data_IF_368243705303
#
_entry.id   IF_368243705303
#
_cell.length_a   1.000
_cell.length_b   1.000
_cell.length_c   1.000
_cell.angle_alpha   90.00
_cell.angle_beta   90.00
_cell.angle_gamma   90.00
#
_symmetry.space_group_name_H-M   'P 1'
#
loop_
_entity.id
_entity.type
_entity.pdbx_description
1 polymer ?
#
# COMPACT_ATOMS: atom_id res chain seq x y z
N UNK A 1 -2.82 3.44 52.13
CA UNK A 1 -3.51 4.23 50.99
C UNK A 1 -2.44 3.78 49.50
N UNK A 2 -3.07 2.94 48.95
CA UNK A 2 -2.74 3.13 47.63
C UNK A 2 -2.56 3.83 46.50
N UNK A 3 -1.66 4.04 45.90
CA UNK A 3 -2.35 5.58 44.95
C UNK A 3 -1.86 4.49 43.64
N UNK A 4 -3.52 5.09 42.99
CA UNK A 4 -3.77 4.21 41.95
C UNK A 4 -3.02 5.07 41.11
N UNK A 5 -2.15 4.83 40.18
CA UNK A 5 -1.49 5.01 39.09
C UNK A 5 -2.42 5.59 37.67
N UNK A 6 -2.61 6.61 37.42
CA UNK A 6 -3.53 7.04 36.74
C UNK A 6 -3.07 6.16 35.20
N UNK A 7 -3.91 5.54 34.42
CA UNK A 7 -3.24 5.05 33.81
C UNK A 7 -3.04 5.74 32.44
N UNK A 8 -1.78 5.64 32.15
CA UNK A 8 -1.13 6.65 31.13
C UNK A 8 -1.73 6.55 29.79
N UNK A 9 -2.09 7.53 29.19
CA UNK A 9 -3.30 7.96 28.49
C UNK A 9 -2.75 7.26 26.76
N UNK A 10 -3.11 6.23 26.51
CA UNK A 10 -2.75 5.42 25.29
C UNK A 10 -2.55 6.74 23.82
N UNK A 11 -3.51 7.37 24.11
CA UNK A 11 -3.29 8.70 23.15
C UNK A 11 -1.69 9.43 22.85
N UNK A 12 -0.78 9.07 23.87
CA UNK A 12 0.51 9.63 23.77
C UNK A 12 1.46 8.60 23.13
N UNK A 13 0.99 7.47 22.73
CA UNK A 13 1.66 6.17 21.69
C UNK A 13 1.67 6.96 20.54
N UNK A 14 0.47 7.88 20.05
CA UNK A 14 0.05 7.99 18.81
C UNK A 14 0.31 9.56 18.55
N UNK A 15 1.13 10.52 19.33
CA UNK A 15 1.25 11.29 18.79
C UNK A 15 2.98 11.87 18.76
N UNK A 16 3.48 12.24 17.67
CA UNK A 16 4.71 12.12 17.18
C UNK A 16 5.41 13.23 18.33
N UNK A 17 5.51 12.59 19.37
CA UNK A 17 6.43 13.57 20.16
C UNK A 17 7.54 13.00 20.84
N UNK A 18 8.78 13.52 20.24
CA UNK A 18 10.22 12.90 20.05
C UNK A 18 10.76 12.76 21.33
N UNK A 19 10.11 14.18 22.17
CA UNK A 19 11.16 14.41 23.24
C UNK A 19 9.68 13.64 24.44
N UNK A 20 8.93 13.03 24.49
CA UNK A 20 8.45 12.29 25.28
C UNK A 20 9.10 11.06 25.17
N UNK A 21 8.98 10.26 23.85
CA UNK A 21 9.82 8.97 23.86
C UNK A 21 11.58 9.07 24.20
N UNK A 22 12.19 10.02 23.80
CA UNK A 22 13.56 10.48 24.59
C UNK A 22 13.61 10.26 25.83
N UNK A 23 12.67 11.33 26.77
CA UNK A 23 12.51 10.81 27.85
C UNK A 23 11.90 9.92 28.74
N UNK A 24 11.42 9.06 28.43
CA UNK A 24 10.69 7.55 28.49
C UNK A 24 11.96 6.53 28.67
N UNK A 25 12.48 6.69 27.54
CA UNK A 25 13.74 5.85 26.92
C UNK A 25 15.02 5.99 28.38
N UNK A 26 15.25 7.15 28.72
CA UNK A 26 16.05 7.87 29.58
C UNK A 26 15.87 7.50 31.11
N UNK A 27 14.52 7.11 31.16
CA UNK A 27 13.92 6.82 32.29
C UNK A 27 14.61 5.63 32.63
N UNK A 28 14.71 4.63 31.36
CA UNK A 28 14.04 2.91 31.62
C UNK A 28 13.12 2.85 31.47
N UNK A 29 12.01 2.94 30.79
CA UNK A 29 10.34 2.53 31.04
C UNK A 29 10.69 1.30 29.72
N UNK A 30 11.54 2.00 28.77
CA UNK A 30 11.50 0.67 27.36
C UNK A 30 13.15 0.08 27.69
N UNK A 31 13.40 -0.77 27.16
CA UNK A 31 14.76 -1.68 26.87
C UNK A 31 15.25 -1.34 25.64
N UNK A 32 14.04 -1.17 24.27
CA UNK A 32 13.87 -1.38 22.92
C UNK A 32 13.37 -0.58 22.45
N UNK A 33 13.86 0.45 21.30
CA UNK A 33 13.04 1.20 20.56
C UNK A 33 13.39 1.25 18.90
N UNK A 34 12.73 0.59 18.45
CA UNK A 34 12.77 0.00 17.11
C UNK A 34 11.62 1.46 16.22
N UNK A 35 12.12 2.03 15.44
CA UNK A 35 11.91 2.83 14.10
C UNK A 35 10.80 2.26 13.26
N UNK A 36 9.39 2.53 14.06
CA UNK A 36 8.46 2.13 13.33
C UNK A 36 8.65 2.93 12.11
N UNK A 37 7.81 2.13 11.15
CA UNK A 37 7.77 2.58 9.79
C UNK A 37 6.33 3.88 9.83
N UNK A 38 5.45 3.84 10.98
CA UNK A 38 4.73 4.99 11.55
C UNK A 38 5.05 6.45 11.10
N UNK A 39 6.27 6.62 11.54
CA UNK A 39 7.01 8.20 11.65
C UNK A 39 7.34 8.53 10.21
N UNK A 40 7.95 7.57 9.54
CA UNK A 40 8.14 7.47 7.96
C UNK A 40 6.62 8.03 7.24
N UNK A 41 5.50 6.91 7.44
CA UNK A 41 4.28 7.10 6.88
C UNK A 41 3.76 8.13 6.79
N UNK A 42 3.77 8.87 8.21
CA UNK A 42 3.03 10.19 8.58
C UNK A 42 3.68 11.07 7.44
N UNK A 43 5.02 11.05 7.81
CA UNK A 43 5.70 12.45 6.90
C UNK A 43 5.26 12.14 5.41
N UNK A 44 5.09 10.92 4.92
CA UNK A 44 5.25 10.73 3.62
C UNK A 44 3.54 11.55 3.49
N UNK A 45 2.69 10.99 4.01
CA UNK A 45 1.27 11.21 3.81
C UNK A 45 0.93 12.50 4.50
N UNK A 46 1.90 13.77 4.80
CA UNK A 46 1.86 14.78 5.22
C UNK A 46 2.77 15.37 4.21
N UNK A 47 3.39 15.14 3.61
CA UNK A 47 3.70 15.82 2.19
C UNK A 47 2.97 15.52 1.24
N UNK A 48 2.15 14.34 1.05
CA UNK A 48 1.24 14.16 -0.05
C UNK A 48 0.71 15.22 -0.12
N UNK A 49 -0.18 15.68 1.04
CA UNK A 49 -1.19 16.56 1.49
C UNK A 49 -1.28 17.98 1.16
N UNK A 50 -0.16 17.87 1.39
CA UNK A 50 0.57 19.68 1.74
C UNK A 50 0.96 20.25 0.19
N UNK A 51 1.21 18.85 -0.93
CA UNK A 51 1.37 19.50 -2.23
C UNK A 51 0.12 19.41 -2.79
N UNK A 52 -0.76 18.69 -2.27
CA UNK A 52 -1.41 18.34 -3.31
C UNK A 52 -1.76 16.98 -3.91
N UNK A 53 -1.02 16.12 -3.78
CA UNK A 53 -0.31 14.88 -4.96
C UNK A 53 -1.75 14.06 -4.26
N UNK A 54 -2.05 13.39 -2.98
CA UNK A 54 -2.80 12.53 -3.37
C UNK A 54 -4.45 12.47 -3.85
N UNK A 55 -4.78 14.27 -3.49
CA UNK A 55 -5.77 14.49 -3.87
C UNK A 55 -5.98 14.62 -5.66
N UNK A 56 -4.69 15.26 -6.27
CA UNK A 56 -4.95 14.86 -7.72
C UNK A 56 -5.00 13.69 -8.99
N UNK A 57 -4.06 12.66 -7.76
CA UNK A 57 -4.74 11.20 -7.96
C UNK A 57 -5.44 11.00 -7.43
N UNK A 58 -6.39 10.97 -6.69
CA UNK A 58 -7.82 10.74 -6.79
C UNK A 58 -8.75 11.56 -7.48
N UNK A 59 -8.50 12.24 -8.02
CA UNK A 59 -9.35 13.15 -9.01
C UNK A 59 -9.15 12.56 -10.47
N UNK A 60 -7.95 11.77 -10.67
CA UNK A 60 -7.91 11.50 -12.29
C UNK A 60 -7.87 10.28 -11.98
N UNK A 61 -8.19 9.60 -10.66
CA UNK A 61 -7.96 8.30 -10.88
C UNK A 61 -9.42 7.24 -11.47
N UNK A 62 -9.10 6.31 -12.13
CA UNK A 62 -9.88 5.52 -13.10
C UNK A 62 -11.40 4.64 -12.23
N UNK A 63 -11.87 5.32 -11.55
CA UNK A 63 -12.60 4.62 -10.71
C UNK A 63 -13.93 4.10 -11.84
N UNK A 64 -14.68 2.79 -11.42
CA UNK A 64 -15.41 2.17 -12.00
C UNK A 64 -16.72 3.17 -11.95
N UNK A 65 -17.02 3.53 -10.72
CA UNK A 65 -18.15 4.21 -9.81
C UNK A 65 -18.12 5.82 -10.10
N UNK A 66 -19.27 6.22 -10.48
CA UNK A 66 -19.54 8.10 -10.76
C UNK A 66 -19.77 8.40 -9.47
N UNK A 67 -20.34 7.96 -8.54
CA UNK A 67 -20.06 7.94 -7.19
C UNK A 67 -19.84 7.08 -5.59
N UNK A 68 -18.93 7.83 -4.31
CA UNK A 68 -17.98 6.95 -4.20
C UNK A 68 -19.04 7.57 -2.48
N UNK A 69 -19.17 6.56 -1.61
CA UNK A 69 -20.12 7.08 -0.59
C UNK A 69 -18.18 6.97 0.53
N UNK A 70 -16.96 6.48 -0.12
CA UNK A 70 -15.98 6.46 0.37
C UNK A 70 -15.03 6.81 -0.81
N UNK A 71 -14.47 8.16 -0.28
CA UNK A 71 -13.46 8.81 -1.47
C UNK A 71 -12.54 7.69 -1.89
N UNK A 72 -11.86 8.21 -3.03
CA UNK A 72 -11.19 7.48 -3.78
C UNK A 72 -9.96 7.76 -2.93
N UNK A 73 -9.17 9.03 -2.45
CA UNK A 73 -8.32 8.90 -1.71
C UNK A 73 -8.17 8.50 -0.52
N UNK A 74 -9.32 8.01 0.40
CA UNK A 74 -8.86 6.48 1.28
C UNK A 74 -8.33 5.21 0.86
N UNK A 75 -9.03 4.93 -0.50
CA UNK A 75 -8.60 4.05 -1.19
C UNK A 75 -6.82 3.76 -1.56
N UNK A 76 -6.56 4.75 -2.20
CA UNK A 76 -4.86 5.37 -2.30
C UNK A 76 -4.05 5.13 -1.63
N UNK A 77 -4.69 6.29 0.08
CA UNK A 77 -4.17 6.24 0.68
C UNK A 77 -4.08 4.98 1.87
N UNK A 78 -4.93 4.09 1.60
CA UNK A 78 -5.07 2.53 2.31
C UNK A 78 -4.23 1.48 1.47
N UNK A 79 -4.30 2.03 0.06
CA UNK A 79 -2.94 0.74 -0.53
C UNK A 79 -1.31 1.41 -0.21
N UNK A 80 -1.55 2.73 -0.28
CA UNK A 80 0.25 2.80 0.43
C UNK A 80 0.54 2.85 1.71
N UNK A 81 -0.62 3.06 2.50
CA UNK A 81 0.18 2.47 3.91
C UNK A 81 0.11 0.94 3.82
N UNK A 82 -1.07 0.01 3.02
CA UNK A 82 -0.35 -1.61 2.97
C UNK A 82 0.91 -1.79 2.59
N UNK A 83 1.81 -1.12 1.63
CA UNK A 83 2.65 -1.48 0.90
C UNK A 83 4.05 -0.72 2.07
N UNK A 84 3.57 0.35 2.51
CA UNK A 84 4.54 0.71 3.71
C UNK A 84 4.59 -0.31 4.77
N UNK A 85 4.05 -1.03 5.13
CA UNK A 85 3.82 -2.48 6.24
C UNK A 85 4.39 -3.66 5.82
N UNK A 86 4.57 -3.30 4.37
CA UNK A 86 5.10 -5.09 3.57
C UNK A 86 3.87 -5.56 3.23
N UNK A 87 2.25 -5.06 3.62
CA UNK A 87 1.44 -6.38 3.43
C UNK A 87 0.58 -6.22 1.91
N UNK A 88 0.43 -7.23 1.66
CA UNK A 88 -0.27 -7.18 0.03
C UNK A 88 -1.45 -8.13 0.34
N UNK A 89 -2.31 -8.26 1.15
CA UNK A 89 -3.44 -8.55 1.38
C UNK A 89 -4.76 -7.97 1.97
N UNK A 90 -5.80 -7.61 1.40
CA UNK A 90 -6.51 -6.48 2.11
C UNK A 90 -7.22 -6.56 3.41
N UNK A 91 -7.35 -8.20 3.83
CA UNK A 91 -7.99 -8.73 4.80
C UNK A 91 -6.98 -8.25 6.52
N UNK A 92 -5.57 -7.56 5.83
CA UNK A 92 -4.51 -7.40 6.77
C UNK A 92 -4.77 -5.12 6.92
N UNK A 93 -5.61 -4.76 6.38
CA UNK A 93 -5.99 -3.32 6.53
C UNK A 93 -6.04 -3.04 7.52
N UNK A 94 -7.08 -3.80 8.45
CA UNK A 94 -7.25 -3.16 9.81
C UNK A 94 -6.15 -3.15 10.63
N UNK A 95 -4.83 -3.73 10.43
CA UNK A 95 -4.02 -3.79 11.66
C UNK A 95 -2.64 -2.59 10.99
N UNK A 96 -2.97 -2.50 9.53
CA UNK A 96 -1.98 -1.72 8.57
C UNK A 96 -2.39 0.11 9.80
N UNK A 97 -3.96 0.10 9.43
CA UNK A 97 -4.66 1.24 10.06
C UNK A 97 -4.57 1.60 11.31
N UNK A 98 -4.11 0.29 12.70
CA UNK A 98 -3.99 0.52 13.65
C UNK A 98 -2.59 1.19 14.27
N UNK A 99 -1.71 0.59 13.11
CA UNK A 99 0.09 1.19 13.40
C UNK A 99 -0.19 2.60 13.70
N UNK A 100 -1.56 3.88 13.22
CA UNK A 100 -1.76 5.09 13.42
C UNK A 100 -1.21 6.34 12.55
N UNK A 101 -0.20 5.52 11.64
CA UNK A 101 0.81 6.84 10.94
C UNK A 101 -0.60 7.33 9.63
N UNK A 102 -1.68 6.75 9.10
CA UNK A 102 -2.62 7.16 8.68
C UNK A 102 -3.47 7.94 9.46
N UNK A 103 -3.57 7.24 10.31
CA UNK A 103 -4.75 8.25 11.76
C UNK A 103 -4.31 9.73 11.67
N UNK A 104 -2.79 9.90 12.32
CA UNK A 104 -2.16 10.86 12.53
C UNK A 104 -1.81 12.00 11.18
N UNK A 105 -1.74 11.23 9.89
CA UNK A 105 -1.49 11.95 8.94
C UNK A 105 -2.97 12.96 8.56
N UNK A 106 -3.87 12.18 9.06
CA UNK A 106 -5.28 12.32 7.95
C UNK A 106 -6.58 12.86 9.39
N UNK A 107 -6.28 12.76 10.57
CA UNK A 107 -6.47 12.79 11.58
C UNK A 107 -8.03 12.02 11.60
N UNK A 108 -9.13 12.55 12.34
CA UNK A 108 -10.56 12.33 13.26
C UNK A 108 -11.09 11.47 11.28
N UNK A 109 -11.30 12.17 10.76
CA UNK A 109 -11.60 11.26 9.07
C UNK A 109 -10.91 9.95 9.24
N UNK A 110 -9.96 9.83 9.54
CA UNK A 110 -9.30 8.31 9.36
C UNK A 110 -9.36 6.86 10.32
N UNK A 111 -10.20 7.87 11.21
CA UNK A 111 -10.52 6.74 12.76
C UNK A 111 -9.54 7.67 14.14
N UNK A 112 -9.97 7.15 15.14
CA UNK A 112 -8.69 7.27 16.58
C UNK A 112 -8.96 6.16 17.60
N UNK A 113 -7.99 5.86 18.06
CA UNK A 113 -7.97 5.11 19.18
C UNK A 113 -8.29 5.23 20.44
N UNK A 114 -9.04 4.13 21.10
CA UNK A 114 -9.75 3.63 22.15
C UNK A 114 -9.16 3.16 22.98
N UNK A 115 -9.20 3.13 24.40
CA UNK A 115 -8.87 2.39 25.27
C UNK A 115 -10.04 1.91 26.09
N UNK A 116 -9.85 0.41 25.82
CA UNK A 116 -11.32 0.11 27.22
C UNK A 116 -11.20 0.52 28.28
N UNK A 117 -12.00 0.94 29.14
CA UNK A 117 -11.33 1.04 29.86
C UNK A 117 -11.07 -0.22 31.41
N UNK A 118 -12.12 -1.42 31.21
CA UNK A 118 -11.91 -2.63 31.94
C UNK A 118 -10.85 -3.66 31.31
N UNK A 119 -10.38 -3.51 30.26
CA UNK A 119 -9.68 -4.71 29.55
C UNK A 119 -8.04 -4.21 29.06
N UNK A 120 -8.54 -2.78 29.26
CA UNK A 120 -7.21 -1.97 28.59
C UNK A 120 -6.69 -2.08 26.86
N UNK A 121 -7.32 -3.03 26.59
CA UNK A 121 -7.69 -3.43 25.08
C UNK A 121 -7.81 -2.06 24.04
N UNK A 122 -7.06 -1.62 23.44
CA UNK A 122 -7.14 -0.89 21.98
C UNK A 122 -7.98 -0.93 21.02
N UNK A 123 -9.30 -0.06 20.88
CA UNK A 123 -10.07 -0.78 19.52
C UNK A 123 -9.95 0.91 18.57
N UNK A 124 -10.03 0.60 17.55
CA UNK A 124 -10.11 1.92 16.14
C UNK A 124 -11.23 2.31 16.48
N UNK A 125 -12.05 3.41 16.53
CA UNK A 125 -12.56 3.97 15.95
C UNK A 125 -13.17 5.00 14.66
N UNK A 126 -13.53 4.89 13.98
CA UNK A 126 -13.78 5.41 12.82
C UNK A 126 -15.56 6.30 12.50
N UNK A 127 -14.96 7.59 12.08
CA UNK A 127 -15.88 8.35 11.91
C UNK A 127 -16.10 8.43 10.52
N UNK A 128 -17.33 8.40 9.78
CA UNK A 128 -18.00 8.40 8.64
C UNK A 128 -17.83 7.38 7.43
N UNK A 129 -16.69 6.89 7.06
CA UNK A 129 -16.76 5.80 6.29
C UNK A 129 -16.89 4.24 6.27
N UNK A 130 -16.63 3.82 7.49
CA UNK A 130 -17.53 2.64 8.06
C UNK A 130 -18.31 2.47 9.21
N UNK A 131 -19.61 2.52 8.98
CA UNK A 131 -20.53 2.27 9.76
C UNK A 131 -20.60 0.70 10.18
N UNK A 132 -19.85 -0.29 10.14
CA UNK A 132 -19.52 -1.35 10.92
C UNK A 132 -18.91 -1.24 12.33
N UNK A 133 -19.94 -0.73 13.42
CA UNK A 133 -19.71 -0.42 14.67
C UNK A 133 -18.81 -2.22 15.22
N UNK A 134 -18.37 -3.49 14.83
CA UNK A 134 -17.72 -4.13 15.04
C UNK A 134 -16.60 -4.21 15.82
N UNK A 135 -16.25 -4.60 16.62
CA UNK A 135 -14.35 -4.31 17.23
C UNK A 135 -13.78 -4.40 16.54
N UNK A 136 -13.48 -5.70 15.55
CA UNK A 136 -12.84 -6.24 14.18
C UNK A 136 -12.70 -5.39 13.57
N UNK A 137 -13.59 -4.80 12.81
CA UNK A 137 -14.32 -3.66 11.97
C UNK A 137 -13.70 -2.28 11.53
N UNK A 138 -13.00 -2.44 12.93
CA UNK A 138 -13.39 -0.50 13.41
C UNK A 138 -11.95 -0.19 12.29
N UNK A 139 -12.84 0.33 11.23
CA UNK A 139 -11.50 1.27 10.23
C UNK A 139 -12.00 1.91 9.43
N UNK A 140 -11.06 3.05 9.06
CA UNK A 140 -11.85 3.85 8.20
C UNK A 140 -12.99 3.96 6.85
N UNK A 141 -12.33 2.59 6.33
CA UNK A 141 -13.25 2.03 5.52
C UNK A 141 -13.26 0.25 5.33
N UNK A 142 -14.53 -0.61 4.94
CA UNK A 142 -14.51 -1.96 5.19
C UNK A 142 -13.24 -2.18 4.08
N UNK A 143 -12.43 -3.47 3.96
CA UNK A 143 -11.60 -3.83 3.22
C UNK A 143 -11.93 -4.89 2.68
N UNK A 144 -13.40 -4.71 2.26
CA UNK A 144 -14.27 -5.21 0.97
C UNK A 144 -14.57 -4.31 -0.01
N UNK A 145 -14.23 -3.30 0.46
CA UNK A 145 -14.54 -2.07 -0.23
C UNK A 145 -12.66 -1.60 -0.78
N UNK A 146 -11.75 -1.58 -0.21
CA UNK A 146 -10.64 -2.09 -1.19
C UNK A 146 -10.52 -3.17 -2.54
N UNK A 147 -11.06 -4.64 -1.85
CA UNK A 147 -10.99 -4.98 -2.95
C UNK A 147 -11.80 -5.47 -3.90
N UNK A 148 -13.29 -4.63 -3.84
CA UNK A 148 -14.10 -4.63 -4.79
C UNK A 148 -13.30 -3.26 -6.07
N UNK A 149 -12.90 -2.75 -5.46
CA UNK A 149 -12.64 -1.56 -6.10
C UNK A 149 -11.63 -1.80 -7.04
N UNK A 150 -10.73 -2.25 -6.49
CA UNK A 150 -9.17 -3.02 -6.89
C UNK A 150 -9.64 -3.88 -8.48
N UNK A 151 -10.37 -4.71 -7.85
CA UNK A 151 -10.91 -6.22 -8.76
C UNK A 151 -11.71 -4.61 -9.83
N UNK A 152 -12.56 -4.08 -9.70
CA UNK A 152 -13.29 -3.38 -10.65
C UNK A 152 -13.07 -2.29 -11.59
N UNK A 153 -12.21 -1.96 -11.13
CA UNK A 153 -10.59 -0.90 -11.77
C UNK A 153 -10.46 -1.27 -13.21
N UNK A 154 -10.45 -0.82 -14.24
CA UNK A 154 -9.86 -1.31 -15.84
C UNK A 154 -8.75 -1.30 -15.72
N UNK A 155 -8.03 -2.54 -15.80
CA UNK A 155 -6.47 -2.34 -16.29
C UNK A 155 -5.42 -1.30 -16.72
N UNK A 156 -6.52 -1.42 -18.15
CA UNK A 156 -6.05 -0.63 -19.48
C UNK A 156 -5.99 0.65 -19.10
N UNK A 157 -7.00 1.27 -18.41
CA UNK A 157 -7.27 2.34 -17.46
C UNK A 157 -6.31 3.05 -16.51
N UNK A 158 -6.20 1.93 -15.24
CA UNK A 158 -5.08 1.95 -14.81
C UNK A 158 -3.91 2.30 -15.31
N UNK A 159 -3.33 1.40 -16.10
CA UNK A 159 -2.28 1.79 -16.70
C UNK A 159 -1.78 2.75 -17.18
N UNK A 160 -2.67 3.46 -18.23
CA UNK A 160 -2.77 4.28 -18.68
C UNK A 160 -2.69 5.50 -17.86
N UNK A 161 -3.75 5.90 -16.32
CA UNK A 161 -3.20 6.44 -15.32
C UNK A 161 -1.89 6.84 -14.94
N UNK A 162 -1.65 5.59 -14.18
CA UNK A 162 -0.30 5.18 -13.70
C UNK A 162 0.74 6.30 -14.22
N UNK A 163 1.39 5.94 -15.86
CA UNK A 163 1.90 6.52 -16.76
C UNK A 163 1.40 7.99 -17.43
N UNK A 164 0.36 8.40 -17.14
CA UNK A 164 0.13 10.18 -16.92
C UNK A 164 0.23 10.98 -15.70
N UNK A 165 -0.64 10.56 -15.13
CA UNK A 165 -0.09 10.72 -13.65
C UNK A 165 0.90 10.68 -12.59
N UNK A 166 1.25 9.67 -12.33
CA UNK A 166 2.24 9.35 -11.39
C UNK A 166 3.58 9.37 -12.14
N UNK A 167 3.60 9.23 -13.26
CA UNK A 167 5.02 9.57 -14.13
C UNK A 167 5.32 11.09 -14.50
N UNK A 168 3.97 11.61 -14.81
CA UNK A 168 3.74 13.05 -14.60
C UNK A 168 3.93 13.69 -13.88
N UNK A 169 3.86 13.14 -12.18
CA UNK A 169 4.58 13.69 -10.84
C UNK A 169 5.61 13.79 -11.10
N UNK A 170 6.20 12.33 -11.37
CA UNK A 170 8.01 12.21 -11.10
C UNK A 170 8.61 13.24 -12.35
N UNK A 171 8.39 13.75 -13.13
CA UNK A 171 8.68 14.43 -14.28
C UNK A 171 8.28 15.61 -13.95
N UNK A 172 7.82 16.39 -13.44
CA UNK A 172 7.57 17.63 -12.81
C UNK A 172 7.97 18.16 -11.40
N UNK A 173 8.61 16.66 -11.08
CA UNK A 173 9.70 17.40 -9.68
C UNK A 173 11.31 16.61 -10.23
N UNK A 174 11.26 16.19 -11.36
CA UNK A 174 12.50 16.20 -12.04
C UNK A 174 13.54 14.97 -11.21
N UNK A 175 12.29 14.30 -11.40
CA UNK A 175 12.97 13.00 -10.78
C UNK A 175 13.87 11.99 -11.73
N UNK A 176 13.59 12.50 -12.52
CA UNK A 176 14.48 11.69 -14.10
C UNK A 176 16.32 12.31 -14.23
N UNK A 177 17.00 11.80 -14.22
CA UNK A 177 18.01 12.07 -14.42
C UNK A 177 18.97 11.43 -15.96
N UNK A 178 18.82 12.21 -16.98
CA UNK A 178 19.18 11.72 -18.21
C UNK A 178 20.35 11.10 -18.29
N UNK A 179 21.44 11.67 -17.64
CA UNK A 179 22.53 10.78 -17.01
C UNK A 179 22.70 9.28 -16.12
N UNK A 180 21.24 9.17 -15.53
CA UNK A 180 21.00 7.96 -14.87
C UNK A 180 20.94 6.73 -15.69
N UNK A 181 20.62 5.73 -15.21
CA UNK A 181 20.83 4.22 -15.46
C UNK A 181 18.99 4.21 -15.65
N UNK A 182 19.32 3.76 -17.42
CA UNK A 182 17.49 3.41 -17.54
C UNK A 182 17.86 1.82 -17.90
N UNK A 183 16.74 1.40 -17.16
CA UNK A 183 16.69 -0.20 -16.96
C UNK A 183 15.65 -0.74 -17.84
N UNK A 184 15.40 -1.00 -18.73
CA UNK A 184 14.15 -2.12 -19.23
C UNK A 184 13.90 -3.43 -19.06
N UNK A 185 12.84 -4.01 -18.41
CA UNK A 185 12.70 -5.30 -17.88
C UNK A 185 11.39 -6.01 -18.28
N UNK A 186 11.18 -7.24 -18.30
CA UNK A 186 9.80 -7.71 -18.26
C UNK A 186 9.35 -9.14 -17.36
N UNK A 187 9.00 -8.57 -16.39
CA UNK A 187 8.37 -9.71 -15.81
C UNK A 187 7.74 -10.34 -15.70
N UNK A 188 6.91 -11.66 -15.38
CA UNK A 188 5.65 -12.70 -15.52
C UNK A 188 5.51 -12.24 -14.06
N UNK A 189 3.76 -12.03 -14.10
CA UNK A 189 2.94 -12.08 -13.27
C UNK A 189 2.00 -13.55 -13.21
N UNK A 190 2.59 -14.64 -12.51
CA UNK A 190 1.70 -15.47 -12.12
C UNK A 190 0.37 -15.71 -11.95
N UNK A 191 -0.51 -16.08 -11.94
CA UNK A 191 -1.70 -16.24 -11.60
C UNK A 191 -2.46 -17.95 -11.79
N UNK A 192 -3.20 -17.61 -10.64
CA UNK A 192 -4.02 -19.03 -10.85
C UNK A 192 -4.39 -19.70 -12.39
N UNK A 193 -4.70 -20.87 -12.92
CA UNK A 193 -4.94 -21.52 -14.03
C UNK A 193 -6.52 -21.16 -14.00
N UNK A 194 -7.24 -20.14 -14.45
CA UNK A 194 -8.59 -19.49 -14.40
C UNK A 194 -8.92 -18.62 -15.46
N UNK A 195 -9.70 -18.74 -15.86
CA UNK A 195 -10.31 -17.97 -17.47
C UNK A 195 -10.67 -16.93 -17.26
N UNK A 196 -10.94 -16.34 -15.75
CA UNK A 196 -11.60 -15.28 -14.94
C UNK A 196 -10.53 -14.20 -15.55
N UNK A 197 -9.12 -14.51 -15.40
CA UNK A 197 -7.93 -13.60 -15.90
C UNK A 197 -7.80 -13.12 -16.92
N UNK A 198 -8.68 -12.30 -17.63
CA UNK A 198 -8.75 -11.47 -19.12
C UNK A 198 -7.35 -10.92 -19.60
N UNK A 199 -7.27 -10.86 -20.71
CA UNK A 199 -5.85 -10.50 -21.48
C UNK A 199 -4.68 -11.36 -20.74
N UNK A 200 -5.13 -12.34 -19.99
CA UNK A 200 -3.62 -13.26 -19.60
C UNK A 200 -2.78 -14.21 -20.21
N UNK A 201 -1.95 -14.67 -20.69
CA UNK A 201 -1.15 -15.69 -21.39
C UNK A 201 -1.27 -17.02 -20.98
N UNK A 202 -1.34 -18.36 -21.55
CA UNK A 202 -0.56 -19.48 -20.66
C UNK A 202 0.43 -19.82 -21.18
N UNK A 203 1.92 -19.55 -20.51
CA UNK A 203 2.39 -19.55 -21.28
C UNK A 203 3.74 -21.34 -20.59
N UNK A 204 4.87 -21.53 -21.58
CA UNK A 204 5.29 -22.88 -20.93
C UNK A 204 6.83 -22.29 -20.00
N UNK A 205 7.03 -22.99 -18.88
CA UNK A 205 8.18 -22.06 -18.25
C UNK A 205 9.27 -23.35 -17.89
N UNK A 206 10.50 -23.31 -18.03
CA UNK A 206 11.57 -24.00 -16.98
C UNK A 206 11.32 -24.37 -15.70
N UNK A 207 12.50 -24.77 -15.26
CA UNK A 207 12.31 -24.77 -14.15
C UNK A 207 12.94 -23.83 -13.17
N UNK A 208 13.60 -22.88 -14.11
CA UNK A 208 13.73 -21.44 -13.50
C UNK A 208 12.95 -20.44 -13.89
N UNK A 209 11.56 -20.33 -14.30
CA UNK A 209 10.53 -19.60 -14.60
C UNK A 209 11.14 -18.85 -15.53
N UNK A 210 11.63 -19.58 -16.45
CA UNK A 210 12.25 -18.33 -17.78
C UNK A 210 10.79 -19.09 -18.78
N UNK A 211 10.18 -18.64 -20.15
CA UNK A 211 9.26 -18.93 -20.48
C UNK A 211 10.18 -19.02 -21.95
N UNK A 212 9.89 -20.67 -22.27
CA UNK A 212 10.90 -21.43 -23.62
C UNK A 212 9.31 -21.80 -24.54
N UNK A 213 9.58 -22.15 -25.84
CA UNK A 213 9.26 -22.49 -26.93
C UNK A 213 9.18 -23.61 -26.73
N UNK A 214 7.83 -24.63 -26.52
CA UNK A 214 7.59 -25.92 -27.22
C UNK A 214 7.77 -26.78 -27.87
N UNK A 215 7.96 -25.93 -29.51
CA UNK A 215 8.70 -26.38 -30.71
C UNK A 215 10.25 -26.31 -30.64
N UNK A 216 10.94 -25.95 -29.53
CA UNK A 216 12.60 -26.47 -29.57
C UNK A 216 12.74 -27.02 -28.37
N UNK A 217 12.25 -27.99 -27.58
CA UNK A 217 12.36 -28.81 -26.44
C UNK A 217 12.74 -29.98 -27.13
N UNK A 218 13.74 -30.55 -26.27
CA UNK A 218 13.62 -32.47 -26.39
C UNK A 218 12.86 -33.02 -25.52
N UNK A 219 12.20 -33.80 -25.42
CA UNK A 219 11.08 -34.72 -24.89
C UNK A 219 11.66 -34.67 -23.28
N UNK A 220 13.17 -35.13 -22.99
CA UNK A 220 13.29 -34.72 -21.29
C UNK A 220 13.23 -33.60 -20.67
N UNK A 221 13.57 -32.39 -22.06
CA UNK A 221 13.46 -31.07 -21.63
C UNK A 221 11.80 -30.56 -21.26
N UNK A 222 11.24 -31.29 -22.13
CA UNK A 222 9.44 -30.46 -21.88
C UNK A 222 8.93 -31.54 -20.96
N UNK A 223 9.66 -32.44 -20.10
CA UNK A 223 9.09 -33.11 -19.32
C UNK A 223 9.29 -32.42 -17.62
N UNK A 224 10.23 -31.73 -18.07
CA UNK A 224 10.92 -30.26 -16.57
C UNK A 224 10.39 -29.32 -16.80
N UNK A 225 9.23 -28.88 -17.66
CA UNK A 225 8.73 -27.56 -18.20
C UNK A 225 6.99 -27.59 -17.37
N UNK A 226 6.58 -26.17 -16.73
CA UNK A 226 5.32 -26.11 -16.45
C UNK A 226 4.70 -24.99 -17.31
N UNK A 227 2.89 -25.50 -17.51
CA UNK A 227 2.23 -24.48 -18.36
C UNK A 227 1.65 -23.49 -17.06
N UNK A 228 1.69 -22.41 -16.83
CA UNK A 228 1.62 -21.41 -16.27
C UNK A 228 0.66 -19.84 -16.63
N UNK A 229 -0.02 -19.61 -16.35
CA UNK A 229 -1.05 -18.55 -16.18
C UNK A 229 -0.53 -17.23 -16.12
N UNK A 230 -0.01 -16.28 -16.96
CA UNK A 230 0.63 -15.10 -16.60
C UNK A 230 0.36 -13.71 -17.32
N UNK A 231 0.48 -12.84 -16.57
CA UNK A 231 0.36 -11.53 -17.32
C UNK A 231 2.35 -11.01 -17.53
N UNK A 232 2.57 -10.72 -18.92
CA UNK A 232 3.83 -10.05 -18.89
C UNK A 232 3.90 -8.49 -18.77
N UNK A 233 4.32 -8.14 -17.49
CA UNK A 233 4.51 -6.72 -16.81
C UNK A 233 6.06 -5.92 -17.80
N UNK A 234 6.00 -5.27 -18.50
CA UNK A 234 7.03 -4.41 -18.57
C UNK A 234 7.09 -3.05 -18.42
N UNK A 235 8.61 -2.53 -17.91
CA UNK A 235 8.94 -1.56 -17.60
C UNK A 235 9.92 -0.77 -17.56
N UNK A 236 9.58 0.41 -17.52
CA UNK A 236 10.91 1.13 -17.69
C UNK A 236 11.78 1.81 -16.39
N UNK A 237 12.84 2.30 -16.00
CA UNK A 237 12.99 2.40 -14.91
C UNK A 237 14.24 3.64 -14.99
N UNK A 238 14.06 4.56 -14.44
CA UNK A 238 15.53 5.48 -14.41
C UNK A 238 16.06 5.24 -13.00
N UNK A 239 17.24 4.73 -12.89
CA UNK A 239 17.78 4.71 -11.38
C UNK A 239 18.80 5.54 -11.23
N UNK A 240 19.13 6.52 -10.41
CA UNK A 240 19.77 7.82 -9.93
C UNK A 240 19.88 7.80 -8.54
N UNK A 241 20.93 9.24 -8.33
CA UNK A 241 21.42 9.05 -6.79
C UNK A 241 19.90 9.75 -6.08
N UNK A 242 18.85 10.25 -6.50
CA UNK A 242 17.63 10.15 -5.90
C UNK A 242 16.53 8.67 -5.51
N UNK A 243 17.20 8.06 -6.38
CA UNK A 243 16.41 6.84 -6.23
C UNK A 243 16.23 5.87 -7.47
N UNK A 244 14.92 4.85 -7.66
CA UNK A 244 14.46 4.43 -8.62
C UNK A 244 13.12 4.90 -9.04
N UNK A 245 12.80 5.20 -10.31
CA UNK A 245 11.58 5.98 -10.84
C UNK A 245 10.91 5.42 -11.76
N UNK A 246 9.28 5.06 -12.07
CA UNK A 246 9.26 4.87 -13.26
C UNK A 246 8.68 5.41 -14.29
N UNK A 247 9.53 5.56 -15.34
CA UNK A 247 9.21 5.98 -16.51
C UNK A 247 8.05 5.52 -17.16
N UNK A 248 7.71 4.08 -17.26
CA UNK A 248 6.66 3.10 -18.19
C UNK A 248 6.60 1.99 -16.99
N UNK A 249 5.13 2.00 -16.88
CA UNK A 249 4.47 0.26 -16.71
C UNK A 249 3.53 0.12 -17.79
N UNK A 250 3.86 -1.02 -18.20
CA UNK A 250 2.70 -2.04 -18.99
C UNK A 250 2.51 -3.09 -18.86
N UNK A 251 1.29 -3.77 -18.86
CA UNK A 251 0.67 -4.80 -19.07
C UNK A 251 0.49 -5.75 -20.78
#
# INVERSE_FOLDING_TARGET
MAETAEPTSTAMLFERNDALVVEAFRRGEFDYLEGAGEVSETDFFRAMTERKVLQKLADTYPSPHKKHDVPVWVYLASDISMRFHGVHRFHAFPYVVRSGGMIQAFGPAMGHKVMHPQTGDVSLCCEGFNDKNDYDRQTPCDQDYLRKLARQTDAQALQSWFNREVVGIFKQHHAFDSEGIFIGDGTYLFVPDNSNYQGSSVLLFDEHNHPVDPHNLTAQQRARCVFRRCYKLVSLINTNRAGEFFLYAGL
#
